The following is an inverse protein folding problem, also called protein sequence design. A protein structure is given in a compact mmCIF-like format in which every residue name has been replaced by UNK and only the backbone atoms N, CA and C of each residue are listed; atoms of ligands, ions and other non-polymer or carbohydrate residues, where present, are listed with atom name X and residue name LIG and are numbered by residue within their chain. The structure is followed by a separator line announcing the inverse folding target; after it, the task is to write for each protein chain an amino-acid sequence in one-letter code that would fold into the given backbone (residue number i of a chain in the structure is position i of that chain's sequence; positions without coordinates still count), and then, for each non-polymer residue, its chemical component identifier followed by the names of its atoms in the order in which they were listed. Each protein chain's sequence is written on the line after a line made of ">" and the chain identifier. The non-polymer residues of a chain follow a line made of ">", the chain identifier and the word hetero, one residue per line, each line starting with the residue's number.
data_IF_920484560830
#
_entry.id   IF_920484560830
#
_cell.length_a   1.000
_cell.length_b   1.000
_cell.length_c   1.000
_cell.angle_alpha   90.00
_cell.angle_beta   90.00
_cell.angle_gamma   90.00
#
_symmetry.space_group_name_H-M   'P 1'
#
loop_
_entity.id
_entity.type
_entity.pdbx_description
1 polymer ?
#
# COMPACT_ATOMS: atom_id res chain seq x y z
N UNK A 1 15.20 3.77 -12.45
CA UNK A 1 15.62 4.10 -10.89
C UNK A 1 14.73 5.42 -10.26
N UNK A 2 13.70 4.89 -9.60
CA UNK A 2 12.40 5.74 -8.99
C UNK A 2 13.54 6.92 -8.01
N UNK A 3 13.66 8.14 -8.31
CA UNK A 3 14.51 8.59 -7.45
C UNK A 3 13.44 10.06 -6.96
N UNK A 4 13.35 9.95 -5.20
CA UNK A 4 12.58 11.13 -4.78
C UNK A 4 13.49 12.30 -4.97
N UNK A 5 12.58 13.73 -4.82
CA UNK A 5 13.52 15.41 -4.75
C UNK A 5 14.75 15.16 -3.82
N UNK A 6 14.46 14.25 -2.64
CA UNK A 6 15.61 14.33 -1.74
C UNK A 6 16.79 13.17 -2.06
N UNK A 7 17.11 12.81 -3.03
CA UNK A 7 17.83 11.87 -3.62
C UNK A 7 17.71 10.63 -3.41
N UNK A 8 16.74 10.11 -2.64
CA UNK A 8 16.19 8.41 -2.36
C UNK A 8 15.65 7.65 -3.34
N UNK A 9 16.66 6.08 -3.40
CA UNK A 9 15.95 5.12 -4.37
C UNK A 9 14.73 4.85 -3.57
N UNK A 10 13.85 4.82 -4.19
CA UNK A 10 12.50 3.91 -4.10
C UNK A 10 12.61 2.22 -4.28
N UNK A 11 12.42 2.00 -3.58
CA UNK A 11 13.08 0.39 -2.84
C UNK A 11 12.37 -0.41 -3.41
N UNK A 12 11.16 0.31 -2.50
CA UNK A 12 9.70 -0.71 -1.94
C UNK A 12 8.42 0.12 -2.31
N UNK A 13 7.51 -0.77 -1.99
CA UNK A 13 6.06 -0.26 -2.10
C UNK A 13 4.86 -0.76 -1.07
N UNK A 14 4.68 -0.04 -0.06
CA UNK A 14 3.70 -0.49 0.85
C UNK A 14 2.50 -0.63 0.41
N UNK A 15 1.60 -1.55 0.23
CA UNK A 15 0.24 -1.20 -0.52
C UNK A 15 -0.69 -2.19 0.90
N UNK A 16 -1.73 -1.12 1.49
CA UNK A 16 -2.40 -1.75 2.14
C UNK A 16 -4.06 -2.03 1.24
N UNK A 17 -4.22 -3.40 1.69
CA UNK A 17 -5.13 -3.98 0.81
C UNK A 17 -6.82 -3.97 1.74
N UNK A 18 -6.35 -3.85 2.75
CA UNK A 18 -7.60 -3.59 3.68
C UNK A 18 -7.28 -3.11 5.11
N UNK A 19 -8.11 -2.30 5.52
CA UNK A 19 -8.12 -1.65 6.73
C UNK A 19 -8.71 -2.45 8.15
N UNK A 20 -9.19 -3.58 7.73
CA UNK A 20 -9.97 -4.22 8.45
C UNK A 20 -8.86 -5.69 9.39
N UNK A 21 -8.32 -5.19 10.28
CA UNK A 21 -7.71 -5.99 11.37
C UNK A 21 -8.38 -6.71 12.75
N UNK A 22 -8.09 -7.89 12.21
CA UNK A 22 -8.90 -8.85 13.69
C UNK A 22 -8.26 -8.59 14.81
N UNK A 23 -7.20 -7.61 14.82
CA UNK A 23 -6.00 -7.77 16.26
C UNK A 23 -6.31 -6.26 16.71
N UNK A 24 -7.21 -6.08 17.80
CA UNK A 24 -7.73 -4.62 18.28
C UNK A 24 -6.80 -4.13 19.55
N UNK A 25 -5.09 -3.63 18.97
CA UNK A 25 -4.68 -3.04 19.60
C UNK A 25 -4.79 -1.78 19.96
N UNK A 26 -4.48 -1.60 21.05
CA UNK A 26 -5.14 -0.02 21.48
C UNK A 26 -4.05 0.95 21.05
N UNK A 27 -3.01 0.67 20.71
CA UNK A 27 -1.87 1.71 19.92
C UNK A 27 -2.24 1.72 18.45
N UNK A 28 -3.19 1.23 17.64
CA UNK A 28 -3.43 0.98 16.19
C UNK A 28 -4.63 1.29 15.95
N UNK A 29 -5.67 0.49 16.86
CA UNK A 29 -6.85 0.63 16.63
C UNK A 29 -7.19 1.27 18.25
N UNK A 30 -8.04 2.40 18.64
CA UNK A 30 -8.79 2.72 19.98
C UNK A 30 -9.94 2.02 20.08
N UNK A 31 -10.08 1.86 21.11
CA UNK A 31 -11.45 0.91 21.66
C UNK A 31 -12.60 1.70 21.22
N UNK A 32 -13.75 1.50 20.38
CA UNK A 32 -14.53 1.99 20.01
C UNK A 32 -14.45 2.47 18.48
N UNK A 33 -13.32 2.09 17.80
CA UNK A 33 -13.05 2.56 16.34
C UNK A 33 -14.16 1.42 15.35
N UNK A 34 -15.15 2.27 14.33
CA UNK A 34 -16.39 1.34 14.39
C UNK A 34 -16.41 1.92 12.58
N UNK A 35 -15.73 2.64 12.01
CA UNK A 35 -15.86 3.38 10.92
C UNK A 35 -14.65 2.56 10.23
N UNK A 36 -14.93 1.46 9.52
CA UNK A 36 -13.58 0.35 8.82
C UNK A 36 -15.01 0.66 7.37
N UNK A 37 -14.07 1.45 6.16
CA UNK A 37 -14.31 1.57 4.62
C UNK A 37 -15.17 0.64 3.97
N UNK A 38 -15.97 0.87 3.68
CA UNK A 38 -16.73 0.13 2.59
C UNK A 38 -15.79 -0.59 1.84
N UNK A 39 -15.97 -1.86 1.31
CA UNK A 39 -15.39 -2.61 0.85
C UNK A 39 -15.44 -1.81 -0.79
N UNK A 40 -16.20 -1.42 -1.76
CA UNK A 40 -16.44 -0.50 -2.61
C UNK A 40 -15.16 0.53 -2.91
N UNK A 41 -14.43 0.75 -1.95
CA UNK A 41 -13.37 1.55 -2.38
C UNK A 41 -12.34 0.83 -2.23
N UNK A 42 -12.01 -0.52 -2.18
CA UNK A 42 -10.82 -1.12 -2.27
C UNK A 42 -10.12 -1.40 -3.69
N UNK A 43 -9.43 -1.13 -3.33
CA UNK A 43 -8.57 -1.89 -5.13
C UNK A 43 -9.19 -3.25 -5.27
N UNK A 44 -9.28 -2.92 -6.81
CA UNK A 44 -9.14 -4.57 -6.71
C UNK A 44 -7.91 -5.20 -7.22
N UNK A 45 -8.27 -6.53 -6.94
CA UNK A 45 -6.53 -7.23 -7.90
C UNK A 45 -6.24 -6.65 -9.40
N UNK A 46 -7.14 -6.48 -10.27
CA UNK A 46 -6.46 -5.89 -11.13
C UNK A 46 -6.16 -4.60 -10.84
N UNK A 47 -6.31 -3.39 -9.99
CA UNK A 47 -5.54 -2.18 -10.21
C UNK A 47 -4.63 -2.39 -9.52
N UNK A 48 -4.30 -3.41 -8.52
CA UNK A 48 -3.00 -3.48 -7.68
C UNK A 48 -2.47 -4.36 -8.65
N UNK A 49 -2.67 -4.98 -9.46
CA UNK A 49 -1.85 -5.42 -10.62
C UNK A 49 -1.22 -4.33 -11.54
N UNK A 50 -1.92 -3.97 -12.25
CA UNK A 50 -1.69 -2.41 -12.82
C UNK A 50 -0.66 -1.90 -11.81
N UNK A 51 -0.95 -1.33 -10.82
CA UNK A 51 -0.04 -0.33 -9.91
C UNK A 51 1.25 -0.70 -9.66
N UNK A 52 1.26 -2.30 -9.43
CA UNK A 52 2.69 -3.14 -9.27
C UNK A 52 3.41 -3.08 -10.63
N UNK A 53 2.97 -3.18 -11.60
CA UNK A 53 3.35 -3.62 -12.73
C UNK A 53 4.05 -2.32 -13.52
N UNK A 54 3.70 -0.78 -13.17
CA UNK A 54 3.50 0.59 -13.43
C UNK A 54 5.38 0.76 -12.04
N UNK A 55 5.26 0.26 -11.28
CA UNK A 55 6.27 0.52 -10.32
C UNK A 55 7.66 0.12 -10.69
N UNK A 56 6.90 -1.65 -10.85
CA UNK A 56 7.89 -2.49 -11.03
C UNK A 56 8.70 -1.66 -12.50
N UNK A 57 7.92 -1.53 -13.35
CA UNK A 57 8.66 -0.73 -14.78
C UNK A 57 9.52 0.50 -14.80
N UNK A 58 8.86 1.41 -13.35
CA UNK A 58 9.92 2.62 -12.78
C UNK A 58 11.16 2.70 -12.19
N UNK A 59 11.19 1.07 -12.06
CA UNK A 59 12.29 0.36 -11.22
C UNK A 59 12.14 0.12 -9.79
N UNK A 60 11.24 -0.19 -8.95
CA UNK A 60 10.95 -0.21 -7.71
C UNK A 60 10.98 -1.69 -7.53
N UNK A 61 11.92 -2.65 -8.46
CA UNK A 61 12.15 -3.90 -8.12
C UNK A 61 13.71 -4.33 -9.36
N UNK A 62 14.52 -4.34 -8.04
CA UNK A 62 15.58 -4.11 -8.94
C UNK A 62 16.10 -5.57 -9.83
N UNK A 63 15.92 -5.18 -10.90
CA UNK A 63 17.08 -5.74 -12.70
C UNK A 63 17.29 -4.45 -13.18
N UNK A 64 18.52 -4.40 -12.93
CA UNK A 64 19.44 -3.11 -13.67
C UNK A 64 20.37 -2.27 -12.68
#
# INVERSE_FOLDING_TARGET
>A
MLIDRFGRAIEYLRLSVTDRCDLRCSYCLPKGFKHFEEPENWLTFDEIERVVAAFARLGTGGCG
#
